data_IF_680994658639
#
_entry.id   IF_680994658639
#
_cell.length_a   1.000
_cell.length_b   1.000
_cell.length_c   1.000
_cell.angle_alpha   90.00
_cell.angle_beta   90.00
_cell.angle_gamma   90.00
#
_symmetry.space_group_name_H-M   'P 1'
#
loop_
_entity.id
_entity.type
_entity.pdbx_description
1 polymer ?
#
# COMPACT_ATOMS: atom_id res chain seq x y z
N UNK A 1 -10.51 -9.94 12.60
CA UNK A 1 -10.39 -9.19 10.74
C UNK A 1 -9.62 -10.03 10.04
N UNK A 2 -9.82 -10.91 9.31
CA UNK A 2 -8.74 -11.44 8.59
C UNK A 2 -7.91 -10.51 7.68
N UNK A 3 -6.26 -11.71 8.39
CA UNK A 3 -5.15 -10.60 8.08
C UNK A 3 -4.29 -11.72 7.13
N UNK A 4 -3.11 -11.65 6.31
CA UNK A 4 -2.75 -12.02 5.38
C UNK A 4 -1.07 -11.91 5.50
N UNK A 5 -0.16 -12.53 4.90
CA UNK A 5 1.56 -12.28 5.31
C UNK A 5 1.66 -13.01 3.68
N UNK A 6 2.81 -12.60 2.44
CA UNK A 6 3.23 -12.79 1.55
C UNK A 6 4.15 -13.83 1.67
N UNK A 7 3.83 -15.01 1.08
CA UNK A 7 4.84 -16.03 0.89
C UNK A 7 4.90 -16.55 -0.81
N UNK A 8 6.34 -16.40 -1.23
CA UNK A 8 6.42 -16.85 -2.50
C UNK A 8 5.42 -15.70 -3.72
N UNK A 9 5.24 -14.76 -2.85
CA UNK A 9 4.22 -13.60 -4.41
C UNK A 9 3.09 -14.05 -4.15
N UNK A 10 2.50 -14.58 -2.99
CA UNK A 10 1.12 -15.17 -2.96
C UNK A 10 1.01 -14.70 -1.35
N UNK A 11 -0.65 -14.16 -1.24
CA UNK A 11 -1.31 -14.10 0.13
C UNK A 11 -1.69 -15.79 0.64
N UNK A 12 -0.91 -15.73 2.15
CA UNK A 12 -1.51 -16.70 2.65
C UNK A 12 -2.04 -15.66 3.96
N UNK A 13 -3.74 -16.00 3.79
CA UNK A 13 -4.53 -15.91 4.80
C UNK A 13 -4.70 -16.78 5.82
N UNK A 14 -4.56 -15.28 7.53
CA UNK A 14 -4.72 -16.06 8.69
C UNK A 14 -5.61 -15.07 9.47
N UNK A 15 -5.67 -15.93 11.12
CA UNK A 15 -6.55 -14.78 12.03
C UNK A 15 -5.50 -14.13 12.79
N UNK A 16 -4.14 -14.81 12.74
CA UNK A 16 -2.87 -14.06 13.55
C UNK A 16 -3.21 -12.44 13.42
N UNK A 17 -3.10 -11.37 14.66
CA UNK A 17 -3.47 -10.19 14.51
C UNK A 17 -1.95 -9.54 14.02
N UNK A 18 -0.81 -10.19 14.40
CA UNK A 18 0.38 -9.37 14.27
C UNK A 18 0.75 -9.45 12.39
N UNK A 19 -0.34 -9.75 11.70
CA UNK A 19 0.02 -9.74 10.43
C UNK A 19 -0.66 -8.54 9.30
N UNK A 20 -0.44 -8.32 8.48
CA UNK A 20 -1.18 -7.57 7.78
C UNK A 20 -2.76 -7.14 7.66
N UNK A 21 -3.56 -6.27 7.17
CA UNK A 21 -4.98 -6.51 7.02
C UNK A 21 -5.03 -7.03 5.53
N UNK A 22 -5.80 -7.70 5.38
CA UNK A 22 -6.33 -8.14 3.82
C UNK A 22 -7.10 -7.47 2.75
N UNK A 23 -7.97 -6.64 3.90
CA UNK A 23 -9.19 -5.58 3.07
C UNK A 23 -8.07 -3.87 2.84
N UNK A 24 -8.15 -3.59 1.67
CA UNK A 24 -7.98 -2.28 1.50
C UNK A 24 -8.77 -0.97 2.30
N UNK A 25 -7.99 -0.21 2.80
CA UNK A 25 -8.41 0.89 3.86
C UNK A 25 -9.68 1.73 3.13
N UNK A 26 -10.48 2.06 3.69
CA UNK A 26 -11.84 2.46 3.21
C UNK A 26 -11.52 3.76 2.27
N UNK A 27 -12.46 3.52 0.60
CA UNK A 27 -12.48 4.46 0.20
C UNK A 27 -13.49 5.71 0.75
N UNK A 28 -12.83 7.19 0.86
CA UNK A 28 -13.88 8.29 1.12
C UNK A 28 -14.08 9.30 0.15
N UNK A 29 -15.04 9.74 -0.52
CA UNK A 29 -14.77 11.18 -1.18
C UNK A 29 -14.25 12.19 -0.76
N UNK A 30 -14.46 12.42 0.34
CA UNK A 30 -13.99 13.40 1.42
C UNK A 30 -12.76 12.96 2.28
N UNK A 31 -11.38 12.91 1.58
CA UNK A 31 -9.86 12.63 2.09
C UNK A 31 -9.38 14.07 2.40
N UNK A 32 -9.45 14.09 3.67
CA UNK A 32 -8.68 15.53 4.42
C UNK A 32 -6.86 15.29 4.32
N UNK A 33 -6.84 13.99 4.30
CA UNK A 33 -5.34 13.60 4.11
C UNK A 33 -4.82 13.21 2.56
N UNK A 34 -5.40 13.57 1.45
CA UNK A 34 -4.89 12.92 0.28
C UNK A 34 -3.93 13.53 -0.03
N UNK A 35 -3.38 14.96 0.07
CA UNK A 35 -2.40 15.66 -0.15
C UNK A 35 -1.10 15.38 0.68
N UNK A 36 -0.91 15.06 1.98
CA UNK A 36 -0.25 14.30 2.99
C UNK A 36 0.13 13.26 2.51
N UNK A 37 -0.98 12.42 2.19
CA UNK A 37 -0.38 10.92 1.72
C UNK A 37 0.06 11.28 0.20
N UNK A 38 -0.30 12.00 -0.62
CA UNK A 38 0.80 12.19 -1.70
C UNK A 38 2.04 12.96 -1.43
N UNK A 39 2.52 13.79 -0.51
CA UNK A 39 3.69 14.01 -0.36
C UNK A 39 4.45 13.02 0.02
N UNK A 40 3.82 12.17 1.28
CA UNK A 40 4.73 11.36 1.87
C UNK A 40 5.38 9.75 1.00
N UNK A 41 4.50 9.31 -0.38
CA UNK A 41 4.74 8.66 -1.27
C UNK A 41 5.52 9.30 -1.91
N UNK A 42 5.87 10.61 -2.42
CA UNK A 42 6.84 11.04 -3.13
C UNK A 42 8.27 11.18 -2.12
N UNK A 43 8.23 11.23 -1.20
CA UNK A 43 9.02 11.85 -0.52
C UNK A 43 9.94 10.44 0.17
N UNK A 44 9.16 9.27 0.12
CA UNK A 44 9.45 8.04 0.68
C UNK A 44 10.02 6.54 -0.57
N UNK A 45 9.49 7.62 -2.25
CA UNK A 45 9.41 6.67 -3.34
C UNK A 45 9.13 5.66 -3.07
N UNK A 46 7.46 5.74 -2.72
CA UNK A 46 6.50 4.98 -2.93
C UNK A 46 5.80 5.05 -4.05
N UNK A 47 4.99 3.90 -4.59
CA UNK A 47 4.22 3.42 -5.91
C UNK A 47 2.33 4.34 -5.24
N UNK A 48 2.68 5.10 -6.65
CA UNK A 48 3.02 5.08 -8.04
C UNK A 48 4.49 5.99 -8.19
N UNK A 49 4.72 6.40 -7.28
CA UNK A 49 5.64 7.72 -7.17
C UNK A 49 7.01 7.25 -7.23
N UNK A 50 7.07 6.21 -7.18
CA UNK A 50 8.30 5.74 -7.81
C UNK A 50 9.26 6.08 -8.91
N UNK A 51 10.36 6.41 -8.80
CA UNK A 51 11.12 6.96 -10.12
C UNK A 51 11.66 5.57 -10.64
N UNK A 52 10.92 5.44 -11.81
CA UNK A 52 11.26 4.53 -12.91
C UNK A 52 12.87 4.99 -12.79
N UNK A 53 13.61 4.25 -12.34
CA UNK A 53 15.14 4.19 -13.30
C UNK A 53 15.21 3.19 -14.30
N UNK A 54 14.50 3.49 -15.73
CA UNK A 54 15.16 2.65 -16.60
C UNK A 54 13.66 2.35 -17.58
N UNK A 55 13.00 3.52 -17.74
CA UNK A 55 11.76 3.17 -19.19
C UNK A 55 12.66 4.32 -19.68
N UNK A 56 13.20 3.96 -20.54
CA UNK A 56 13.84 4.88 -21.75
C UNK A 56 12.57 4.66 -23.33
N UNK A 57 11.93 5.33 -23.53
CA UNK A 57 10.93 5.76 -24.40
C UNK A 57 11.85 5.57 -25.65
#
# INVERSE_FOLDING_TARGET
MLKHRILNGKKVYTLDQKETDSHPARFSPIDSFSEERVRLKIKYGMPPFEERDGVEE
#
